data_IF_274069213640
#
_entry.id   IF_274069213640
#
_cell.length_a   1.000
_cell.length_b   1.000
_cell.length_c   1.000
_cell.angle_alpha   90.00
_cell.angle_beta   90.00
_cell.angle_gamma   90.00
#
_symmetry.space_group_name_H-M   'P 1'
#
loop_
_entity.id
_entity.type
_entity.pdbx_description
1 polymer ?
#
# COMPACT_ATOMS: atom_id res chain seq x y z
N UNK A 1 10.67 -13.28 32.81
CA UNK A 1 10.09 -14.84 31.94
C UNK A 1 9.57 -15.38 32.86
N UNK A 2 8.77 -15.95 32.84
CA UNK A 2 7.64 -16.09 33.35
C UNK A 2 7.69 -18.17 32.71
N UNK A 3 8.21 -19.29 33.24
CA UNK A 3 8.20 -20.04 32.60
C UNK A 3 6.78 -20.93 32.78
N UNK A 4 6.03 -21.93 32.30
CA UNK A 4 6.56 -22.35 31.22
C UNK A 4 5.88 -21.31 29.72
N UNK A 5 5.92 -19.64 29.87
CA UNK A 5 5.40 -19.02 29.16
C UNK A 5 6.63 -18.04 28.63
N UNK A 6 6.60 -18.20 27.05
CA UNK A 6 7.82 -16.81 26.76
C UNK A 6 7.01 -16.38 25.51
N UNK A 7 7.19 -14.76 25.88
CA UNK A 7 6.65 -13.63 24.82
C UNK A 7 8.05 -13.64 23.62
N UNK A 8 7.83 -13.21 22.70
CA UNK A 8 8.43 -13.01 21.47
C UNK A 8 8.26 -11.61 20.66
N UNK A 9 8.89 -11.23 20.35
CA UNK A 9 8.50 -10.29 19.14
C UNK A 9 9.04 -10.72 18.11
N UNK A 10 8.72 -10.64 16.96
CA UNK A 10 8.57 -10.98 15.57
C UNK A 10 8.51 -10.31 14.49
N UNK A 11 10.00 -9.83 14.01
CA UNK A 11 9.70 -9.34 12.47
C UNK A 11 9.71 -10.14 11.30
N UNK A 12 8.42 -10.61 10.14
CA UNK A 12 9.08 -11.28 9.51
C UNK A 12 7.99 -11.14 7.64
N UNK A 13 8.50 -11.33 7.19
CA UNK A 13 7.71 -11.77 5.68
C UNK A 13 6.66 -12.17 5.39
N UNK A 14 5.40 -11.77 4.58
CA UNK A 14 4.24 -12.37 4.01
C UNK A 14 4.94 -13.52 4.20
N UNK A 15 3.63 -14.05 4.71
CA UNK A 15 3.45 -15.65 4.34
C UNK A 15 4.43 -16.51 5.59
N UNK A 16 4.67 -15.93 6.70
CA UNK A 16 5.17 -16.28 7.81
C UNK A 16 4.25 -17.03 8.36
N UNK A 17 4.08 -18.56 8.76
CA UNK A 17 3.23 -18.88 9.69
C UNK A 17 4.02 -18.72 11.66
N UNK A 18 3.33 -17.90 11.95
CA UNK A 18 3.54 -17.85 13.63
C UNK A 18 3.84 -19.02 14.36
N UNK A 19 2.34 -19.59 14.33
CA UNK A 19 2.02 -20.60 14.78
C UNK A 19 3.57 -21.79 14.62
N UNK A 20 3.51 -21.99 13.28
CA UNK A 20 4.84 -22.88 13.18
C UNK A 20 5.86 -22.76 13.69
N UNK A 21 6.48 -21.21 13.73
CA UNK A 21 7.66 -20.41 14.32
C UNK A 21 7.59 -21.25 15.53
N UNK A 22 6.04 -20.83 16.41
CA UNK A 22 6.44 -21.64 17.86
C UNK A 22 6.67 -22.39 18.10
N UNK A 23 6.26 -23.69 17.03
CA UNK A 23 6.34 -25.23 17.49
C UNK A 23 7.75 -25.64 16.70
N UNK A 24 8.62 -25.21 15.56
CA UNK A 24 9.58 -25.01 15.81
C UNK A 24 10.94 -25.01 16.60
N UNK A 25 10.20 -23.44 17.13
CA UNK A 25 11.35 -23.10 18.38
C UNK A 25 10.91 -24.02 19.58
N UNK A 26 10.59 -24.21 20.02
CA UNK A 26 9.88 -25.24 21.01
C UNK A 26 10.33 -26.88 21.00
N UNK A 27 10.53 -27.46 19.54
CA UNK A 27 10.93 -28.74 18.97
C UNK A 27 12.65 -28.59 19.27
N UNK A 28 13.15 -27.23 18.47
CA UNK A 28 14.96 -27.14 18.73
C UNK A 28 15.22 -27.07 20.10
N UNK A 29 14.50 -26.76 20.72
CA UNK A 29 14.60 -26.17 22.44
C UNK A 29 14.36 -27.71 23.57
N UNK A 30 13.79 -28.94 22.72
CA UNK A 30 13.45 -30.27 22.94
C UNK A 30 12.20 -30.11 23.76
N UNK A 31 11.68 -29.41 23.94
CA UNK A 31 10.58 -29.15 25.13
C UNK A 31 8.95 -29.17 24.29
N UNK A 32 8.92 -28.96 23.28
CA UNK A 32 7.93 -28.73 22.28
C UNK A 32 7.72 -27.23 22.54
N UNK A 33 6.58 -26.74 21.91
CA UNK A 33 6.10 -25.28 21.98
C UNK A 33 4.87 -25.05 21.07
N UNK A 34 3.92 -24.43 21.66
CA UNK A 34 2.55 -23.65 20.91
C UNK A 34 2.14 -22.30 20.98
N UNK A 35 1.68 -21.72 20.47
CA UNK A 35 1.19 -20.09 20.52
C UNK A 35 0.24 -20.45 21.38
N UNK A 36 0.10 -19.77 21.82
CA UNK A 36 -1.18 -19.20 23.44
C UNK A 36 -1.57 -18.14 23.00
N UNK A 37 -1.20 -16.54 22.42
CA UNK A 37 -1.30 -15.58 21.98
C UNK A 37 -0.61 -15.08 20.41
N UNK A 38 -1.69 -13.98 19.99
CA UNK A 38 -0.70 -13.16 18.86
C UNK A 38 -1.37 -12.18 19.21
N UNK A 39 -0.48 -10.99 18.95
CA UNK A 39 -1.00 -10.02 18.81
C UNK A 39 -0.18 -9.08 17.71
N UNK A 40 -0.87 -8.17 16.21
CA UNK A 40 -0.12 -7.99 15.56
C UNK A 40 -0.11 -6.57 15.92
N UNK A 41 1.32 -6.16 15.29
CA UNK A 41 1.15 -4.44 16.31
C UNK A 41 1.52 -3.67 15.11
N UNK A 42 1.96 -4.26 13.45
CA UNK A 42 2.11 -3.76 12.08
C UNK A 42 1.87 -4.89 11.08
N UNK A 43 1.45 -4.07 9.96
CA UNK A 43 1.12 -4.79 8.90
C UNK A 43 1.69 -3.76 7.54
N UNK A 44 3.08 -4.16 7.05
CA UNK A 44 3.44 -2.91 6.14
C UNK A 44 3.59 -1.76 7.05
N UNK A 45 3.10 -0.78 6.15
CA UNK A 45 3.22 0.70 6.83
C UNK A 45 2.15 0.82 7.75
N UNK A 46 0.90 0.42 7.96
CA UNK A 46 0.03 0.39 9.10
C UNK A 46 0.67 -0.43 10.38
N UNK A 47 0.21 0.87 11.23
CA UNK A 47 1.16 0.50 12.98
C UNK A 47 -0.78 -0.02 13.54
N UNK A 48 -0.32 -0.59 14.45
CA UNK A 48 -2.15 -0.77 15.80
C UNK A 48 -2.32 0.76 16.09
N UNK A 49 -0.50 1.41 16.60
CA UNK A 49 -1.17 2.65 16.97
C UNK A 49 -2.39 3.48 16.39
N UNK A 50 -2.36 3.10 15.39
CA UNK A 50 -3.03 4.46 13.95
C UNK A 50 -4.15 3.80 13.59
N UNK A 51 -4.42 2.33 14.14
CA UNK A 51 -5.60 1.92 14.08
C UNK A 51 -7.08 2.17 15.00
N UNK A 52 -7.82 2.53 14.49
CA UNK A 52 -9.28 2.44 14.44
C UNK A 52 -10.23 1.07 15.27
N UNK A 53 -10.82 1.31 16.31
CA UNK A 53 -11.78 -0.02 16.53
C UNK A 53 -12.96 -0.20 15.34
N UNK A 54 -13.77 -0.91 15.73
CA UNK A 54 -15.30 -1.27 14.73
C UNK A 54 -16.31 -0.01 15.55
N UNK A 55 -16.11 -0.11 16.58
CA UNK A 55 -16.86 1.22 17.53
C UNK A 55 -17.37 2.14 17.08
N UNK A 56 -15.54 2.88 17.29
CA UNK A 56 -14.96 4.04 17.09
C UNK A 56 -15.22 4.57 15.71
N UNK A 57 -14.80 3.03 14.28
CA UNK A 57 -15.53 3.23 13.11
C UNK A 57 -17.26 3.89 13.17
N UNK A 58 -17.78 2.90 13.92
CA UNK A 58 -19.78 2.75 13.67
C UNK A 58 -20.11 3.92 14.24
N UNK A 59 -19.28 4.82 15.35
CA UNK A 59 -19.38 6.29 15.59
C UNK A 59 -19.33 7.26 14.62
N UNK A 60 -17.80 7.13 14.00
CA UNK A 60 -17.56 7.94 12.90
C UNK A 60 -18.57 7.80 11.77
N UNK A 61 -19.07 6.50 11.04
CA UNK A 61 -19.95 6.37 10.70
C UNK A 61 -21.69 7.16 10.32
N UNK A 62 -22.27 7.06 11.86
CA UNK A 62 -23.48 7.72 12.44
C UNK A 62 -23.24 9.02 12.19
N UNK A 63 -22.06 10.08 12.74
CA UNK A 63 -21.16 11.20 12.69
C UNK A 63 -21.54 11.71 11.04
N UNK A 64 -21.33 10.74 10.22
CA UNK A 64 -21.15 11.09 8.76
C UNK A 64 -19.50 11.48 8.71
N UNK A 65 -18.48 11.38 9.39
CA UNK A 65 -17.61 11.37 9.57
C UNK A 65 -16.05 10.45 8.69
N UNK A 66 -16.26 9.10 7.96
CA UNK A 66 -15.68 8.45 8.09
C UNK A 66 -14.69 8.42 7.50
N UNK A 67 -14.79 9.61 6.65
CA UNK A 67 -13.38 10.77 5.52
C UNK A 67 -11.98 10.88 6.39
N UNK A 68 -12.70 11.33 7.44
CA UNK A 68 -11.59 11.68 8.43
C UNK A 68 -10.73 11.12 8.34
N UNK A 69 -10.65 9.70 8.26
CA UNK A 69 -9.97 8.47 8.99
C UNK A 69 -9.78 7.34 7.74
N UNK A 70 -10.17 7.85 6.16
CA UNK A 70 -9.96 7.10 5.31
C UNK A 70 -8.44 7.35 4.95
N UNK A 71 -7.51 6.45 4.18
CA UNK A 71 -6.37 6.86 3.97
C UNK A 71 -6.36 7.26 2.60
N UNK A 72 -6.63 8.09 1.91
CA UNK A 72 -5.95 7.71 -0.07
C UNK A 72 -5.13 6.89 -0.31
N UNK A 73 -5.28 6.77 -1.66
CA UNK A 73 -4.57 5.33 -2.05
C UNK A 73 -3.34 5.94 -2.24
N UNK A 74 -3.15 7.19 -2.60
CA UNK A 74 -1.86 7.40 -3.01
C UNK A 74 -0.82 7.20 -2.02
N UNK A 75 -1.11 7.49 -0.93
CA UNK A 75 -0.57 7.38 0.32
C UNK A 75 0.07 6.08 0.32
N UNK A 76 -0.62 4.80 -0.22
CA UNK A 76 0.37 3.72 -0.22
C UNK A 76 1.31 3.35 -0.95
N UNK A 77 1.82 4.63 -1.53
CA UNK A 77 2.81 5.22 -2.81
C UNK A 77 3.95 5.83 -2.22
N UNK A 78 4.59 6.37 -0.99
CA UNK A 78 4.86 7.25 -0.99
C UNK A 78 6.64 7.47 -1.55
N UNK A 79 7.05 6.68 -2.12
CA UNK A 79 8.24 6.61 -2.56
C UNK A 79 8.62 6.77 -4.08
N UNK A 80 7.15 6.84 -5.17
CA UNK A 80 6.84 6.88 -6.00
C UNK A 80 6.93 8.57 -6.20
N UNK A 81 7.74 9.18 -7.15
CA UNK A 81 6.92 10.73 -7.79
C UNK A 81 5.74 10.96 -8.70
N UNK A 82 5.41 11.35 -8.53
CA UNK A 82 4.47 12.40 -8.95
C UNK A 82 4.11 12.76 -10.52
N UNK A 83 3.32 12.22 -11.40
CA UNK A 83 2.91 13.20 -12.80
C UNK A 83 1.36 13.92 -13.01
N UNK A 84 1.39 14.83 -13.52
CA UNK A 84 -0.02 15.30 -14.08
C UNK A 84 0.09 15.15 -15.30
N UNK A 85 -1.11 14.77 -15.96
CA UNK A 85 -1.85 14.40 -17.00
C UNK A 85 -2.27 15.67 -17.36
N UNK A 86 -2.09 16.66 -18.56
CA UNK A 86 -2.62 17.57 -19.70
C UNK A 86 -3.97 17.47 -19.63
N UNK A 87 -5.07 18.52 -19.61
CA UNK A 87 -6.16 18.10 -19.38
C UNK A 87 -6.65 17.66 -20.91
N UNK A 88 -6.31 18.02 -21.99
CA UNK A 88 -6.73 17.75 -22.94
C UNK A 88 -6.51 15.99 -23.23
N UNK A 89 -5.16 15.22 -22.78
CA UNK A 89 -5.12 14.02 -22.94
C UNK A 89 -5.71 13.27 -21.27
N UNK A 90 -6.48 13.72 -20.76
CA UNK A 90 -7.33 13.52 -19.73
C UNK A 90 -8.28 12.02 -19.82
N UNK A 91 -8.79 11.87 -20.88
CA UNK A 91 -9.07 10.71 -21.38
C UNK A 91 -8.37 9.46 -21.78
N UNK A 92 -7.32 9.65 -21.77
CA UNK A 92 -6.17 8.41 -22.11
C UNK A 92 -6.21 7.76 -20.47
N UNK A 93 -6.68 8.52 -19.50
CA UNK A 93 -6.44 8.22 -18.00
C UNK A 93 -7.96 7.44 -17.53
N UNK A 94 -8.58 7.96 -18.03
CA UNK A 94 -9.95 7.79 -17.73
C UNK A 94 -10.39 6.02 -18.65
N UNK A 95 -9.82 5.90 -19.96
CA UNK A 95 -10.15 4.63 -20.56
C UNK A 95 -8.79 3.66 -20.45
N UNK A 96 -7.73 3.71 -19.30
CA UNK A 96 -6.64 2.60 -18.96
C UNK A 96 -5.54 2.94 -19.71
N UNK A 97 -5.33 3.92 -20.91
CA UNK A 97 -5.02 3.81 -21.90
C UNK A 97 -3.03 4.05 -21.84
N UNK A 98 -1.94 3.99 -22.37
CA UNK A 98 -0.99 4.48 -22.54
C UNK A 98 -0.76 5.76 -23.13
N UNK A 99 -0.17 6.74 -22.27
CA UNK A 99 0.53 8.20 -22.68
C UNK A 99 1.66 8.37 -22.69
N UNK A 100 2.19 9.99 -23.14
CA UNK A 100 3.79 10.13 -23.86
C UNK A 100 4.09 11.10 -22.17
N UNK A 101 5.52 11.36 -22.59
CA UNK A 101 5.96 12.55 -21.19
C UNK A 101 5.58 14.00 -21.88
N UNK A 102 5.38 13.83 -23.42
CA UNK A 102 4.96 15.19 -24.40
C UNK A 102 3.35 15.37 -23.16
N UNK A 103 2.73 14.10 -22.70
CA UNK A 103 1.13 14.52 -22.16
C UNK A 103 0.96 14.96 -20.45
N UNK A 104 2.36 14.89 -20.34
CA UNK A 104 2.40 16.03 -18.63
C UNK A 104 2.80 16.76 -18.61
N UNK A 105 2.58 17.13 -17.40
CA UNK A 105 2.85 18.88 -17.00
C UNK A 105 4.30 18.56 -16.72
N UNK A 106 5.24 17.86 -15.82
CA UNK A 106 6.48 17.74 -15.76
C UNK A 106 6.95 17.77 -16.43
N UNK A 107 8.58 18.05 -16.56
CA UNK A 107 9.64 18.27 -17.61
C UNK A 107 10.81 17.51 -17.14
N UNK A 108 11.09 16.17 -16.78
CA UNK A 108 12.11 15.45 -16.51
C UNK A 108 12.25 14.30 -17.24
N UNK A 109 13.51 13.71 -16.79
CA UNK A 109 13.59 12.29 -17.74
C UNK A 109 13.39 11.22 -16.52
N UNK A 110 12.66 10.15 -17.65
CA UNK A 110 12.28 9.15 -16.76
C UNK A 110 13.13 7.96 -17.04
N UNK A 111 13.46 7.24 -15.99
CA UNK A 111 14.19 5.53 -15.82
C UNK A 111 13.40 4.38 -16.80
N UNK A 112 14.13 3.60 -17.12
CA UNK A 112 13.34 2.76 -17.87
C UNK A 112 12.60 1.92 -16.55
N UNK A 113 11.26 1.12 -16.50
CA UNK A 113 10.87 0.45 -15.37
C UNK A 113 10.98 1.56 -14.07
N UNK A 114 10.79 2.97 -14.15
CA UNK A 114 10.54 4.02 -13.47
C UNK A 114 8.81 4.21 -13.25
N UNK A 115 8.32 3.76 -12.21
CA UNK A 115 7.19 3.27 -11.72
C UNK A 115 6.97 5.22 -11.22
N UNK A 116 5.55 5.47 -11.17
CA UNK A 116 4.96 7.30 -11.09
C UNK A 116 3.65 6.70 -10.56
N UNK A 117 3.01 7.97 -9.88
CA UNK A 117 1.91 8.06 -9.11
C UNK A 117 1.43 9.18 -10.26
N UNK A 118 -0.04 8.42 -10.58
CA UNK A 118 -0.65 9.12 -11.98
C UNK A 118 -1.68 10.02 -11.74
N UNK A 119 -1.95 12.01 -11.74
CA UNK A 119 -3.04 12.27 -11.59
C UNK A 119 -3.57 12.83 -12.62
N UNK A 120 -4.97 13.50 -12.73
CA UNK A 120 -5.21 14.33 -13.73
C UNK A 120 -5.34 16.18 -13.50
N UNK A 121 -5.07 16.56 -14.28
CA UNK A 121 -5.08 18.60 -14.10
C UNK A 121 -5.60 18.70 -12.17
N UNK A 122 -6.94 18.24 -11.93
CA UNK A 122 -7.62 18.87 -10.77
C UNK A 122 -6.86 17.71 -9.75
N UNK A 123 -6.05 16.86 -9.99
CA UNK A 123 -5.42 16.47 -8.78
C UNK A 123 -5.84 15.13 -8.24
N UNK A 124 -6.93 14.46 -8.96
CA UNK A 124 -7.23 12.99 -9.17
C UNK A 124 -6.49 12.16 -9.19
N UNK A 125 -6.05 11.32 -8.49
CA UNK A 125 -5.47 10.11 -8.58
C UNK A 125 -6.22 8.77 -9.01
N UNK A 126 -5.17 9.01 -10.52
CA UNK A 126 -5.92 7.63 -11.22
C UNK A 126 -4.88 6.38 -11.04
N UNK A 127 -3.95 5.68 -11.00
CA UNK A 127 -3.23 4.78 -10.96
C UNK A 127 -1.55 5.34 -10.32
N UNK A 128 -0.99 3.87 -10.78
CA UNK A 128 0.68 3.44 -10.90
C UNK A 128 0.51 3.55 -11.86
N UNK A 129 1.55 3.87 -12.96
CA UNK A 129 2.42 3.51 -14.11
C UNK A 129 3.63 3.47 -14.05
N UNK A 130 4.16 2.74 -14.96
CA UNK A 130 5.52 2.05 -15.63
C UNK A 130 6.06 3.14 -16.44
N UNK A 131 7.38 3.51 -16.51
CA UNK A 131 7.62 4.30 -17.75
C UNK A 131 8.46 3.35 -18.52
N UNK A 132 7.97 2.98 -19.99
CA UNK A 132 8.62 1.55 -20.92
C UNK A 132 9.69 2.81 -21.94
N UNK A 133 11.09 2.45 -21.64
CA UNK A 133 11.91 3.75 -22.52
C UNK A 133 12.01 3.25 -23.99
N UNK A 134 11.71 1.84 -24.33
CA UNK A 134 11.65 0.96 -25.82
C UNK A 134 10.64 1.73 -26.21
N UNK A 135 9.69 1.95 -25.89
CA UNK A 135 8.54 2.91 -26.46
C UNK A 135 7.84 4.16 -26.04
N UNK A 136 9.17 4.89 -25.06
CA UNK A 136 8.71 5.90 -24.58
C UNK A 136 7.74 6.32 -24.09
N UNK A 137 7.04 5.87 -23.46
CA UNK A 137 5.33 5.55 -23.23
C UNK A 137 5.08 5.34 -21.74
N UNK A 138 4.30 5.58 -21.15
CA UNK A 138 3.86 5.57 -19.96
C UNK A 138 2.55 4.12 -19.82
N UNK A 139 2.73 3.57 -19.01
CA UNK A 139 1.77 1.98 -19.52
C UNK A 139 1.21 2.00 -18.06
N UNK A 140 -0.35 1.81 -17.56
CA UNK A 140 -0.82 1.40 -16.20
C UNK A 140 -0.19 -0.07 -15.75
N UNK A 141 -0.20 -0.11 -14.69
CA UNK A 141 0.64 -0.94 -13.73
C UNK A 141 -0.61 -1.56 -13.27
N UNK A 142 -1.46 -0.13 -12.54
CA UNK A 142 -2.31 -0.64 -11.06
C UNK A 142 -3.39 0.87 -11.51
N UNK A 143 -5.05 0.76 -11.70
CA UNK A 143 -5.67 1.30 -11.79
C UNK A 143 -6.84 1.67 -10.38
N UNK A 144 -6.85 2.85 -10.20
CA UNK A 144 -7.88 3.05 -8.90
C UNK A 144 -9.13 3.87 -9.17
N UNK A 145 -9.19 4.62 -10.32
CA UNK A 145 -10.35 5.67 -10.65
C UNK A 145 -11.70 4.54 -10.08
N UNK A 146 -12.53 5.50 -9.27
CA UNK A 146 -13.80 5.19 -8.95
C UNK A 146 -14.38 5.67 -10.78
N UNK A 147 -15.63 4.95 -10.84
CA UNK A 147 -16.57 5.46 -11.80
C UNK A 147 -17.47 6.08 -11.78
#
# INVERSE_FOLDING_TARGET
>A
MELPFVSLRVSCSKGTYIRTLCHDIGERAGCGGTMVSLRRTRSGSFREADAITLDELTVLRDAGAVETVLIPVEEMFPDLGAVHVQPAFRKLLVNGNTFLPEHIMERRRYGDGEEVCVYDDGGTFFGVYVFEEARRSFRPVKMFFAS
#
